data_IF_677921429928
#
_entry.id   IF_677921429928
#
_cell.length_a   1.000
_cell.length_b   1.000
_cell.length_c   1.000
_cell.angle_alpha   90.00
_cell.angle_beta   90.00
_cell.angle_gamma   90.00
#
_symmetry.space_group_name_H-M   'P 1'
#
loop_
_entity.id
_entity.type
_entity.pdbx_description
1 polymer ?
#
# COMPACT_ATOMS: atom_id res chain seq x y z
N UNK A 1 -2.98 -38.93 15.68
CA UNK A 1 -3.57 -37.06 15.57
C UNK A 1 -3.06 -36.48 14.77
N UNK A 2 -3.74 -36.04 13.55
CA UNK A 2 -3.25 -34.94 12.57
C UNK A 2 -3.02 -33.61 13.16
N UNK A 3 -1.58 -33.49 13.48
CA UNK A 3 -1.59 -32.22 13.85
C UNK A 3 -1.57 -30.62 13.03
N UNK A 4 -2.47 -30.15 13.43
CA UNK A 4 -2.93 -28.88 12.47
C UNK A 4 -1.77 -28.12 12.68
N UNK A 5 -1.28 -27.41 11.33
CA UNK A 5 -0.17 -26.67 11.10
C UNK A 5 -0.88 -25.27 11.15
N UNK A 6 0.34 -23.87 11.26
CA UNK A 6 -0.16 -22.55 11.09
C UNK A 6 -1.12 -22.26 9.57
N UNK A 7 -0.67 -22.28 8.44
CA UNK A 7 -1.20 -22.70 7.47
C UNK A 7 -2.96 -22.64 7.27
N UNK A 8 -2.54 -24.23 7.81
CA UNK A 8 -4.23 -24.55 8.13
C UNK A 8 -5.03 -24.13 8.80
N UNK A 9 -4.60 -23.73 10.19
CA UNK A 9 -5.41 -22.61 10.99
C UNK A 9 -5.78 -21.44 10.71
N UNK A 10 -4.71 -20.95 10.08
CA UNK A 10 -4.94 -19.23 9.60
C UNK A 10 -6.44 -19.33 7.72
N UNK A 11 -6.11 -20.57 7.80
CA UNK A 11 -6.92 -20.77 5.87
C UNK A 11 -8.63 -21.43 6.76
N UNK A 12 -8.20 -21.76 8.19
CA UNK A 12 -9.76 -21.92 9.10
C UNK A 12 -10.40 -20.90 9.47
N UNK A 13 -9.73 -19.98 9.90
CA UNK A 13 -9.74 -18.86 10.73
C UNK A 13 -10.64 -17.80 9.84
N UNK A 14 -9.90 -17.80 8.26
CA UNK A 14 -10.53 -16.76 7.60
C UNK A 14 -11.99 -17.41 6.88
N UNK A 15 -12.13 -18.68 6.95
CA UNK A 15 -13.55 -18.91 6.21
C UNK A 15 -14.22 -18.71 7.74
N UNK A 16 -13.64 -19.41 9.03
CA UNK A 16 -14.82 -18.93 9.80
C UNK A 16 -15.32 -16.88 9.88
N UNK A 17 -14.00 -16.27 10.07
CA UNK A 17 -14.13 -15.02 9.62
C UNK A 17 -15.33 -14.74 8.69
N UNK A 18 -15.31 -14.77 7.41
CA UNK A 18 -16.12 -14.70 5.99
C UNK A 18 -17.41 -15.55 6.90
N UNK A 19 -17.40 -16.63 7.30
CA UNK A 19 -18.97 -17.56 7.98
C UNK A 19 -19.44 -16.23 8.71
N UNK A 20 -18.70 -15.42 9.52
CA UNK A 20 -19.27 -14.49 10.65
C UNK A 20 -19.79 -13.47 9.88
N UNK A 21 -19.14 -12.75 9.27
CA UNK A 21 -19.46 -11.43 8.73
C UNK A 21 -20.57 -11.56 7.75
N UNK A 22 -21.09 -12.58 6.91
CA UNK A 22 -22.40 -13.33 6.49
C UNK A 22 -23.05 -13.47 6.97
N UNK A 23 -23.11 -13.84 8.22
CA UNK A 23 -24.47 -13.87 9.87
C UNK A 23 -24.53 -15.39 9.63
N UNK A 24 -23.68 -16.37 9.12
CA UNK A 24 -23.65 -17.88 9.04
C UNK A 24 -23.43 -18.13 10.46
N UNK A 25 -22.85 -17.93 11.01
CA UNK A 25 -22.81 -17.95 12.48
C UNK A 25 -23.16 -17.19 13.30
N UNK A 26 -23.41 -17.51 14.24
CA UNK A 26 -23.83 -16.59 15.55
C UNK A 26 -22.29 -15.98 16.26
N UNK A 27 -22.03 -15.09 16.94
CA UNK A 27 -21.09 -14.63 17.39
C UNK A 27 -19.97 -15.77 18.91
N UNK A 28 -20.70 -16.42 19.39
CA UNK A 28 -20.28 -17.32 20.53
C UNK A 28 -19.81 -18.32 19.91
N UNK A 29 -20.33 -18.91 18.59
CA UNK A 29 -20.15 -20.03 17.46
C UNK A 29 -18.67 -19.83 17.13
N UNK A 30 -18.52 -18.47 16.57
CA UNK A 30 -17.52 -18.45 16.44
C UNK A 30 -15.79 -17.84 17.01
N UNK A 31 -16.57 -17.64 18.57
CA UNK A 31 -15.49 -17.52 19.26
C UNK A 31 -14.84 -18.88 19.42
N UNK A 32 -15.92 -20.10 19.52
CA UNK A 32 -15.68 -21.27 20.27
C UNK A 32 -14.61 -21.95 19.16
N UNK A 33 -15.21 -21.91 18.05
CA UNK A 33 -14.13 -22.63 16.73
C UNK A 33 -13.39 -21.93 16.84
N UNK A 34 -12.66 -20.82 17.04
CA UNK A 34 -11.80 -19.56 16.49
C UNK A 34 -10.47 -20.80 17.72
N UNK A 35 -11.72 -21.13 19.02
CA UNK A 35 -10.18 -21.50 20.31
C UNK A 35 -10.11 -23.05 19.70
N UNK A 36 -10.59 -23.36 19.02
CA UNK A 36 -10.59 -24.81 18.88
C UNK A 36 -8.91 -24.94 17.54
N UNK A 37 -8.85 -23.76 17.05
CA UNK A 37 -7.75 -23.70 15.72
C UNK A 37 -6.27 -23.42 16.67
N UNK A 38 -5.90 -24.34 17.70
CA UNK A 38 -4.82 -24.59 18.53
C UNK A 38 -3.72 -24.93 17.90
N UNK A 39 -2.72 -24.46 18.03
CA UNK A 39 -1.14 -24.93 16.91
C UNK A 39 -0.16 -25.00 18.00
N UNK A 40 0.53 -26.17 17.94
CA UNK A 40 1.71 -26.09 18.88
C UNK A 40 2.71 -25.78 17.84
N UNK A 41 3.94 -24.95 18.34
CA UNK A 41 5.03 -24.47 17.64
C UNK A 41 6.20 -25.93 18.06
N UNK A 42 7.62 -26.20 17.52
CA UNK A 42 8.39 -26.76 18.00
C UNK A 42 8.99 -26.57 19.13
N UNK A 43 8.61 -25.58 19.79
CA UNK A 43 9.47 -25.36 20.87
C UNK A 43 8.52 -25.84 22.27
N UNK A 44 7.19 -26.43 21.77
CA UNK A 44 5.84 -26.40 22.48
C UNK A 44 5.01 -25.54 23.01
N UNK A 45 5.29 -24.25 22.33
CA UNK A 45 4.08 -23.09 22.84
C UNK A 45 3.12 -23.24 22.03
N UNK A 46 2.24 -23.17 22.56
CA UNK A 46 0.39 -23.51 21.94
C UNK A 46 0.13 -22.07 21.18
N UNK A 47 -0.56 -21.82 20.02
CA UNK A 47 -0.57 -20.73 19.52
C UNK A 47 -2.07 -21.13 18.81
N UNK A 48 -2.68 -19.77 19.23
CA UNK A 48 -4.15 -19.40 18.08
C UNK A 48 -4.40 -18.21 17.72
N UNK A 49 -5.01 -17.88 16.54
CA UNK A 49 -5.46 -16.74 16.40
C UNK A 49 -6.48 -15.96 17.14
N UNK A 50 -6.03 -14.84 17.11
CA UNK A 50 -7.23 -13.78 18.09
C UNK A 50 -8.26 -13.56 17.39
N UNK A 51 -9.73 -13.87 17.62
CA UNK A 51 -10.87 -13.87 17.62
C UNK A 51 -11.05 -12.05 17.14
N UNK A 52 -10.55 -11.41 18.25
CA UNK A 52 -11.10 -10.06 18.33
C UNK A 52 -10.33 -8.98 17.13
N UNK A 53 -8.92 -9.53 17.28
CA UNK A 53 -8.07 -8.42 16.48
C UNK A 53 -7.32 -9.22 15.28
N UNK A 54 -7.90 -10.56 14.72
CA UNK A 54 -7.21 -11.15 13.46
C UNK A 54 -5.64 -11.29 13.89
N UNK A 55 -4.53 -11.27 14.85
CA UNK A 55 -3.42 -11.39 15.02
C UNK A 55 -3.36 -13.16 15.55
N UNK A 56 -2.05 -13.00 16.09
CA UNK A 56 -2.01 -14.30 16.76
C UNK A 56 -1.79 -14.18 18.30
N UNK A 57 -2.05 -14.99 19.08
CA UNK A 57 -1.59 -15.25 20.45
C UNK A 57 -1.17 -16.05 20.97
N UNK A 58 -0.65 -16.41 21.72
CA UNK A 58 0.53 -17.54 22.28
C UNK A 58 -0.13 -17.62 23.93
N UNK A 59 -0.02 -18.97 24.53
CA UNK A 59 -0.12 -19.41 25.73
C UNK A 59 1.38 -19.24 26.72
N UNK A 60 1.59 -18.43 26.88
CA UNK A 60 3.04 -17.77 27.90
C UNK A 60 2.91 -18.91 29.33
N UNK A 61 1.75 -19.35 29.38
CA UNK A 61 1.78 -20.44 30.61
C UNK A 61 0.74 -20.05 31.99
N UNK A 62 -0.03 -18.89 31.44
CA UNK A 62 -1.29 -18.43 32.58
C UNK A 62 -2.08 -17.65 31.68
N UNK A 63 -1.49 -16.91 30.58
CA UNK A 63 -2.43 -16.64 29.83
C UNK A 63 -2.19 -16.27 28.04
N UNK A 64 -3.42 -15.41 27.33
CA UNK A 64 -3.32 -15.85 25.90
C UNK A 64 -2.68 -14.18 25.64
N UNK A 65 -1.41 -14.27 25.32
CA UNK A 65 -1.00 -12.86 24.96
C UNK A 65 -0.18 -12.96 23.38
N UNK A 66 -0.59 -11.56 22.78
CA UNK A 66 0.04 -11.19 21.25
C UNK A 66 1.42 -11.39 21.09
N UNK A 67 1.59 -12.67 19.75
CA UNK A 67 2.72 -12.23 19.35
C UNK A 67 2.65 -13.31 17.67
N UNK A 68 4.08 -13.30 17.42
CA UNK A 68 4.17 -13.51 16.16
C UNK A 68 4.67 -14.87 15.86
N UNK A 69 4.22 -15.69 15.28
CA UNK A 69 4.19 -17.27 15.23
C UNK A 69 5.64 -17.66 14.57
N UNK A 70 6.55 -18.31 14.68
CA UNK A 70 7.84 -18.85 14.21
C UNK A 70 7.16 -19.08 12.75
N UNK A 71 8.03 -18.37 11.76
CA UNK A 71 7.75 -18.72 10.79
C UNK A 71 8.67 -19.59 9.85
N UNK A 72 8.29 -20.86 9.51
CA UNK A 72 8.22 -22.38 9.35
C UNK A 72 9.54 -22.09 7.98
N UNK A 73 10.73 -22.36 8.57
CA UNK A 73 11.72 -22.62 7.46
C UNK A 73 11.62 -23.21 6.33
N UNK A 74 11.97 -22.56 5.07
CA UNK A 74 11.11 -23.04 4.11
C UNK A 74 12.40 -23.75 3.75
N UNK A 75 11.86 -25.22 3.24
CA UNK A 75 13.01 -26.39 3.00
C UNK A 75 14.09 -25.88 1.57
N UNK A 76 15.48 -26.43 2.27
CA UNK A 76 16.36 -25.46 1.63
C UNK A 76 16.12 -25.97 0.23
N UNK A 77 16.20 -24.71 -0.76
CA UNK A 77 16.45 -24.76 -2.19
C UNK A 77 17.74 -24.54 -2.64
N UNK A 78 18.27 -25.59 -3.60
CA UNK A 78 19.49 -25.64 -4.52
C UNK A 78 20.15 -24.36 -5.27
N UNK A 79 21.38 -24.02 -4.74
CA UNK A 79 21.62 -22.17 -4.99
C UNK A 79 21.20 -21.94 -6.61
N UNK A 80 21.20 -21.06 -6.33
CA UNK A 80 20.18 -20.45 -8.00
C UNK A 80 21.64 -19.13 -8.14
N UNK A 81 22.31 -18.88 -8.88
CA UNK A 81 23.09 -17.87 -9.57
C UNK A 81 22.32 -16.43 -9.01
N UNK A 82 23.36 -15.58 -8.25
CA UNK A 82 22.94 -14.64 -7.65
C UNK A 82 22.55 -13.16 -8.53
N UNK A 83 21.33 -13.11 -8.90
CA UNK A 83 20.93 -11.44 -8.78
C UNK A 83 21.48 -10.23 -7.56
N UNK A 84 21.68 -9.08 -7.82
CA UNK A 84 21.98 -8.41 -6.91
C UNK A 84 21.43 -8.27 -5.79
N UNK A 85 22.43 -8.48 -4.66
CA UNK A 85 21.67 -8.76 -2.96
C UNK A 85 21.16 -7.36 -2.81
N UNK A 86 20.04 -6.95 -2.35
CA UNK A 86 19.26 -6.05 -1.36
C UNK A 86 20.49 -5.93 -0.07
N UNK A 87 20.87 -4.92 0.38
CA UNK A 87 22.03 -4.64 1.27
C UNK A 87 21.44 -4.83 2.12
N UNK A 88 22.34 -5.58 3.39
CA UNK A 88 22.25 -5.89 4.38
C UNK A 88 21.61 -5.04 5.36
N UNK A 89 20.04 -4.61 6.21
CA UNK A 89 19.47 -4.18 7.04
C UNK A 89 20.67 -4.03 8.03
N UNK A 90 21.22 -3.01 8.22
CA UNK A 90 21.86 -2.34 9.52
C UNK A 90 21.65 -2.89 10.71
N UNK A 91 22.21 -3.75 11.54
CA UNK A 91 22.00 -4.32 12.61
C UNK A 91 22.58 -3.11 13.59
N UNK A 92 22.10 -2.48 13.43
CA UNK A 92 23.00 -1.35 14.66
C UNK A 92 21.64 -0.36 15.35
N UNK A 93 20.79 -0.85 15.99
CA UNK A 93 19.99 -0.20 16.20
C UNK A 93 20.11 1.18 16.98
N UNK A 94 20.85 1.83 16.32
CA UNK A 94 20.50 3.63 16.60
C UNK A 94 19.33 3.81 17.32
N UNK A 95 18.82 4.60 17.46
CA UNK A 95 17.59 5.30 18.07
C UNK A 95 17.55 6.37 17.25
N UNK A 96 18.38 7.15 16.07
CA UNK A 96 19.09 7.85 15.32
C UNK A 96 19.44 7.47 13.58
N UNK A 97 18.40 7.59 13.05
CA UNK A 97 18.97 7.39 11.71
C UNK A 97 20.01 8.32 11.15
N UNK A 98 20.95 7.39 10.09
CA UNK A 98 22.28 7.57 9.80
C UNK A 98 22.03 8.47 8.81
N UNK A 99 23.21 9.80 8.71
CA UNK A 99 23.09 11.15 7.91
C UNK A 99 23.60 10.36 6.44
N UNK A 100 23.90 9.48 6.18
CA UNK A 100 23.74 8.82 4.33
C UNK A 100 22.64 8.85 4.40
N UNK A 101 21.81 7.86 5.49
CA UNK A 101 20.04 7.03 4.66
C UNK A 101 19.62 8.70 4.85
N UNK A 102 19.63 9.26 6.06
CA UNK A 102 18.99 10.46 5.95
C UNK A 102 18.89 11.45 4.59
N UNK A 103 20.24 11.63 3.79
CA UNK A 103 20.23 11.99 2.36
C UNK A 103 19.96 11.27 1.37
N UNK A 104 19.93 10.37 1.65
CA UNK A 104 19.27 9.22 0.32
C UNK A 104 18.11 9.12 0.69
N UNK A 105 17.13 9.30 1.55
CA UNK A 105 15.99 9.36 1.73
C UNK A 105 15.34 10.56 1.68
N UNK A 106 15.77 11.74 1.41
CA UNK A 106 15.92 13.16 0.82
C UNK A 106 16.03 13.32 -0.42
N UNK A 107 16.16 11.96 -1.24
CA UNK A 107 16.52 12.35 -2.54
C UNK A 107 15.46 11.60 -3.33
N UNK A 108 15.26 10.66 -2.44
CA UNK A 108 14.64 9.41 -3.61
C UNK A 108 13.22 9.26 -3.25
N UNK A 109 12.56 10.18 -1.90
CA UNK A 109 11.11 9.88 -1.74
C UNK A 109 10.89 11.02 -0.92
N UNK A 110 9.19 11.60 -2.06
CA UNK A 110 8.76 12.65 -1.60
C UNK A 110 8.24 12.86 0.05
N UNK A 111 8.35 14.00 -0.01
CA UNK A 111 8.01 14.23 1.82
C UNK A 111 7.08 13.71 2.52
N UNK A 112 5.58 13.36 1.70
CA UNK A 112 4.97 12.78 2.46
C UNK A 112 5.16 11.45 2.69
N UNK A 113 6.18 10.59 2.01
CA UNK A 113 6.28 8.63 2.50
C UNK A 113 7.88 8.79 3.36
N UNK A 114 8.42 9.60 4.00
CA UNK A 114 9.48 9.60 5.03
C UNK A 114 9.37 9.22 6.24
N UNK A 115 9.73 8.28 6.44
CA UNK A 115 9.90 7.65 7.78
C UNK A 115 9.75 8.86 9.14
N UNK A 116 8.92 8.40 9.72
CA UNK A 116 9.58 9.18 10.80
C UNK A 116 10.48 9.78 11.58
N UNK A 117 11.93 8.99 11.75
CA UNK A 117 13.19 8.91 12.08
C UNK A 117 13.70 9.73 11.48
N UNK A 118 12.91 10.15 10.00
CA UNK A 118 13.94 10.98 9.23
C UNK A 118 13.52 12.44 9.44
N UNK A 119 12.11 12.83 9.95
CA UNK A 119 11.74 13.62 10.64
C UNK A 119 12.40 14.07 11.88
N UNK A 120 12.96 13.30 13.17
CA UNK A 120 13.02 13.55 14.02
C UNK A 120 14.20 13.99 14.18
N UNK A 121 15.01 13.33 12.84
CA UNK A 121 16.63 13.98 12.74
C UNK A 121 16.91 15.31 12.37
N UNK A 122 15.37 15.77 11.19
CA UNK A 122 15.56 16.57 10.56
C UNK A 122 15.13 18.38 11.66
N UNK A 123 14.43 17.86 12.35
CA UNK A 123 14.18 18.63 13.86
C UNK A 123 15.06 19.18 14.83
N UNK A 124 16.09 17.80 14.90
CA UNK A 124 17.68 18.14 15.72
C UNK A 124 18.20 18.85 14.46
N UNK A 125 18.41 18.46 13.53
CA UNK A 125 19.44 19.33 12.60
C UNK A 125 19.07 21.43 12.77
N UNK A 126 17.34 20.70 12.74
CA UNK A 126 16.91 22.42 12.99
C UNK A 126 17.18 22.62 13.92
N UNK A 127 16.86 22.25 15.19
CA UNK A 127 17.25 22.76 16.78
C UNK A 127 18.88 23.11 16.56
N UNK A 128 19.90 22.23 15.95
CA UNK A 128 21.27 22.79 15.98
C UNK A 128 21.66 24.18 15.53
N UNK A 129 20.55 24.00 14.62
CA UNK A 129 20.73 25.74 12.93
C UNK A 129 20.13 26.47 13.97
N UNK A 130 19.33 26.66 14.82
CA UNK A 130 18.86 27.64 15.68
C UNK A 130 19.16 27.93 17.12
N UNK A 131 19.81 27.49 17.58
CA UNK A 131 20.51 27.36 18.22
C UNK A 131 21.78 27.90 18.26
N UNK A 132 22.72 27.65 17.07
CA UNK A 132 24.01 28.43 16.74
C UNK A 132 23.64 29.66 16.12
N UNK A 133 22.41 29.96 15.66
CA UNK A 133 22.21 31.25 15.32
C UNK A 133 21.73 32.30 16.89
N UNK A 134 21.02 31.59 17.45
CA UNK A 134 20.81 32.16 19.06
C UNK A 134 22.06 32.63 19.47
N UNK A 135 22.89 31.52 19.97
CA UNK A 135 24.22 31.92 20.24
C UNK A 135 25.31 32.66 19.80
N UNK A 136 25.15 33.03 18.56
CA UNK A 136 25.78 34.17 17.82
C UNK A 136 25.07 35.36 18.09
N UNK A 137 24.19 35.33 18.36
CA UNK A 137 23.38 36.67 18.77
C UNK A 137 22.99 37.18 19.71
N UNK A 138 23.19 36.23 20.55
CA UNK A 138 23.66 36.27 22.02
C UNK A 138 25.18 37.12 22.26
N UNK A 139 26.06 36.01 21.60
CA UNK A 139 27.05 36.45 21.44
C UNK A 139 27.62 38.09 21.26
N UNK A 140 27.43 38.66 20.71
CA UNK A 140 27.42 39.63 19.84
C UNK A 140 27.37 41.05 21.48
N UNK A 141 27.00 40.87 22.33
CA UNK A 141 26.74 41.56 23.78
C UNK A 141 27.10 40.79 24.97
N UNK A 142 28.05 39.44 24.86
CA UNK A 142 27.97 38.86 25.73
C UNK A 142 29.48 39.53 26.68
N UNK A 143 30.24 40.53 26.42
CA UNK A 143 30.80 41.09 27.44
C UNK A 143 30.04 41.93 29.00
N UNK A 144 28.40 41.83 28.46
CA UNK A 144 27.27 43.09 29.65
C UNK A 144 26.64 42.08 30.00
N UNK A 145 26.14 41.02 29.38
CA UNK A 145 24.89 40.11 29.63
C UNK A 145 25.77 38.89 30.00
N UNK A 146 26.60 38.18 29.94
CA UNK A 146 27.03 36.79 29.65
C UNK A 146 26.69 36.02 28.90
N UNK A 147 26.94 34.98 28.95
CA UNK A 147 26.62 33.73 27.81
C UNK A 147 25.31 33.02 28.30
N UNK A 148 24.13 32.92 27.31
CA UNK A 148 23.19 31.89 27.30
C UNK A 148 23.48 30.85 26.88
N UNK A 149 23.93 29.71 27.25
CA UNK A 149 24.16 28.24 27.15
C UNK A 149 22.86 27.84 27.66
N UNK A 150 22.10 28.20 28.26
CA UNK A 150 20.65 27.27 28.38
C UNK A 150 19.51 27.45 27.32
N UNK A 151 19.48 28.12 26.72
CA UNK A 151 18.75 28.61 25.40
C UNK A 151 18.96 27.25 24.23
N UNK A 152 20.40 27.43 24.07
CA UNK A 152 21.04 26.10 22.92
C UNK A 152 21.16 25.12 23.10
N UNK A 153 21.26 25.09 24.47
CA UNK A 153 20.80 23.24 25.42
C UNK A 153 19.24 22.94 24.73
N UNK A 154 18.38 24.05 25.26
CA UNK A 154 17.14 23.45 25.28
C UNK A 154 16.45 23.49 23.97
N UNK A 155 17.06 24.39 22.64
CA UNK A 155 16.68 24.15 21.40
C UNK A 155 17.18 22.50 20.69
N UNK A 156 17.94 22.46 21.37
CA UNK A 156 18.85 20.73 20.79
C UNK A 156 18.18 20.23 21.66
N UNK A 157 18.50 20.15 22.86
CA UNK A 157 18.00 19.26 24.07
C UNK A 157 15.92 18.65 23.89
N UNK A 158 15.06 19.58 23.39
CA UNK A 158 13.84 19.46 23.72
C UNK A 158 13.09 18.20 22.51
N UNK A 159 13.87 18.75 21.26
CA UNK A 159 13.75 17.82 20.10
C UNK A 159 14.56 16.38 19.97
N UNK A 160 15.55 16.06 20.96
CA UNK A 160 16.47 14.88 21.00
C UNK A 160 15.32 14.48 22.51
N UNK A 161 14.98 14.81 23.39
CA UNK A 161 14.21 14.21 24.22
C UNK A 161 12.59 13.88 23.71
N UNK A 162 12.30 14.47 22.83
CA UNK A 162 10.58 14.32 22.11
C UNK A 162 10.88 13.19 21.44
N UNK A 163 12.39 12.67 20.24
CA UNK A 163 12.33 11.36 19.74
C UNK A 163 12.49 10.36 20.56
N UNK A 164 13.49 10.49 21.96
CA UNK A 164 13.70 9.65 22.46
C UNK A 164 12.67 8.80 23.20
N UNK A 165 11.93 9.44 23.87
CA UNK A 165 10.69 9.67 24.61
C UNK A 165 9.47 9.01 24.08
N UNK A 166 9.39 9.60 22.84
CA UNK A 166 8.00 9.37 22.22
C UNK A 166 6.97 8.37 22.18
N UNK A 167 7.53 7.36 22.76
CA UNK A 167 6.38 5.94 22.68
C UNK A 167 5.66 6.40 24.19
N UNK A 168 6.81 6.80 24.63
CA UNK A 168 5.83 7.05 26.48
C UNK A 168 5.35 8.50 26.31
N UNK A 169 5.30 9.48 25.65
CA UNK A 169 4.64 10.59 25.50
C UNK A 169 2.97 10.08 24.82
N UNK A 170 3.59 9.21 23.64
CA UNK A 170 2.29 9.16 22.84
C UNK A 170 1.31 8.68 24.06
N UNK A 171 2.18 7.32 25.03
CA UNK A 171 0.72 6.60 25.45
C UNK A 171 0.34 7.68 26.45
N UNK A 172 1.09 8.94 27.02
CA UNK A 172 0.01 10.04 28.21
C UNK A 172 -0.48 10.67 27.11
N UNK A 173 -0.88 11.38 25.47
CA UNK A 173 -1.09 11.66 25.38
C UNK A 173 -2.60 11.42 24.76
N UNK A 174 -2.96 9.48 24.36
CA UNK A 174 -4.32 9.05 24.27
C UNK A 174 -4.92 9.42 25.11
N UNK A 175 -4.70 9.30 26.46
CA UNK A 175 -6.08 10.23 27.28
C UNK A 175 -6.75 11.66 26.58
N UNK A 176 -6.12 12.50 26.15
CA UNK A 176 -6.05 13.68 25.72
C UNK A 176 -6.86 13.50 24.32
N UNK A 177 -6.71 12.49 23.61
CA UNK A 177 -7.32 12.39 22.68
C UNK A 177 -8.73 12.76 21.90
N UNK A 178 -9.49 12.10 22.73
CA UNK A 178 -11.21 12.56 22.49
C UNK A 178 -11.71 13.80 23.03
N UNK A 179 -10.49 14.77 23.24
CA UNK A 179 -11.20 16.27 23.21
C UNK A 179 -10.62 16.95 21.97
N UNK A 180 -9.27 16.20 21.28
CA UNK A 180 -8.46 16.90 20.48
C UNK A 180 -9.30 16.14 18.97
N UNK A 181 -9.95 14.81 18.84
CA UNK A 181 -10.29 14.57 17.96
C UNK A 181 -11.88 15.46 17.10
N UNK A 182 -12.77 16.23 18.21
CA UNK A 182 -13.38 17.05 17.91
C UNK A 182 -13.21 18.49 17.04
N UNK A 183 -11.85 18.61 16.80
CA UNK A 183 -11.53 19.73 15.86
C UNK A 183 -10.73 19.36 14.95
N UNK A 184 -10.85 19.86 13.98
CA UNK A 184 -10.51 19.94 12.37
C UNK A 184 -8.91 20.09 12.37
N UNK A 185 -7.95 19.20 11.77
CA UNK A 185 -6.70 19.34 11.62
C UNK A 185 -5.97 20.60 11.42
N UNK A 186 -6.59 21.89 10.20
CA UNK A 186 -6.42 22.90 10.32
C UNK A 186 -6.00 23.83 11.25
N UNK A 187 -7.69 23.71 12.18
CA UNK A 187 -7.44 24.17 13.28
C UNK A 187 -6.80 23.67 14.73
N UNK A 188 -6.48 22.58 14.73
CA UNK A 188 -5.46 22.03 15.52
C UNK A 188 -3.67 23.19 15.72
N UNK A 189 -3.52 22.62 13.89
CA UNK A 189 -2.24 23.54 13.65
C UNK A 189 -2.77 24.98 13.52
N UNK A 190 -3.47 25.34 13.58
CA UNK A 190 -3.88 27.09 13.58
C UNK A 190 -3.20 26.90 15.28
N UNK A 191 -4.08 26.62 16.35
CA UNK A 191 -3.70 26.31 17.97
C UNK A 191 -2.29 25.91 18.42
N UNK A 192 -1.50 25.48 17.55
CA UNK A 192 -0.16 24.76 17.58
C UNK A 192 0.63 25.95 17.51
N UNK A 193 0.57 26.84 16.24
CA UNK A 193 1.32 28.00 16.10
C UNK A 193 0.86 29.40 17.25
N UNK A 194 -0.07 28.93 18.05
CA UNK A 194 -0.68 30.26 18.35
C UNK A 194 -0.01 30.15 20.09
N UNK A 195 0.03 28.69 20.88
CA UNK A 195 0.29 29.03 21.78
C UNK A 195 1.68 28.93 22.18
N UNK A 196 2.53 28.57 21.42
CA UNK A 196 3.83 29.56 22.63
C UNK A 196 3.54 31.43 22.63
N UNK A 197 2.68 31.75 21.43
CA UNK A 197 2.23 32.92 21.97
C UNK A 197 1.45 33.31 22.81
N UNK A 198 0.44 32.68 23.56
CA UNK A 198 -0.60 32.54 23.84
C UNK A 198 0.46 32.14 26.19
N UNK A 199 1.42 30.98 25.24
CA UNK A 199 2.03 31.09 26.60
C UNK A 199 2.81 31.80 27.34
N UNK A 200 3.82 32.67 25.95
CA UNK A 200 5.03 33.74 26.79
C UNK A 200 3.73 34.83 27.15
N UNK A 201 2.55 35.24 26.61
CA UNK A 201 1.95 36.38 27.41
C UNK A 201 1.57 35.57 28.62
N UNK A 202 1.12 34.83 29.09
CA UNK A 202 0.50 34.25 30.27
C UNK A 202 1.78 34.08 30.85
N UNK A 203 2.55 34.19 30.79
CA UNK A 203 4.09 33.72 31.37
C UNK A 203 4.49 35.20 32.01
N UNK A 204 4.48 35.96 30.63
CA UNK A 204 4.91 37.22 31.21
C UNK A 204 4.30 37.99 31.63
N UNK A 205 2.47 38.21 31.44
CA UNK A 205 1.77 39.07 32.44
C UNK A 205 0.89 38.37 33.33
N UNK A 206 1.26 37.57 33.34
CA UNK A 206 0.01 36.75 34.68
C UNK A 206 1.34 36.11 35.84
N UNK A 207 2.46 35.76 35.71
CA UNK A 207 3.30 34.79 36.20
C UNK A 207 4.30 35.97 36.83
N UNK A 208 4.49 36.99 35.85
CA UNK A 208 5.33 37.70 35.86
C UNK A 208 7.11 37.60 35.89
N UNK A 209 6.68 36.66 34.62
CA UNK A 209 8.21 35.88 34.27
C UNK A 209 8.84 36.59 33.01
N UNK A 210 10.19 37.45 33.50
CA UNK A 210 10.95 38.56 32.33
C UNK A 210 12.18 37.82 32.02
N UNK A 211 12.70 38.53 31.15
CA UNK A 211 14.41 38.02 31.22
C UNK A 211 14.51 36.65 30.52
N UNK A 212 15.68 36.32 30.30
CA UNK A 212 15.90 34.74 29.95
C UNK A 212 14.86 33.69 31.11
N UNK A 213 14.28 33.86 31.59
CA UNK A 213 13.24 33.09 32.77
C UNK A 213 11.93 32.94 31.57
N UNK A 214 11.50 33.89 31.14
CA UNK A 214 10.44 33.98 30.23
C UNK A 214 10.45 32.76 28.80
N UNK A 215 12.08 33.30 28.22
CA UNK A 215 12.42 32.86 27.10
C UNK A 215 12.46 31.29 27.21
N UNK A 216 13.05 30.89 28.58
CA UNK A 216 13.23 29.45 28.24
C UNK A 216 12.04 28.91 28.88
N UNK A 217 11.60 29.00 30.21
CA UNK A 217 9.76 28.40 30.47
C UNK A 217 8.93 28.89 29.06
N UNK A 218 8.83 29.84 28.16
CA UNK A 218 8.13 29.77 26.91
C UNK A 218 8.63 28.67 25.85
N UNK A 219 10.51 28.24 25.95
CA UNK A 219 10.89 27.03 24.91
C UNK A 219 9.86 25.93 25.25
N UNK A 220 10.36 25.61 26.78
CA UNK A 220 9.40 24.30 26.99
C UNK A 220 8.16 24.24 26.88
N UNK A 221 7.42 24.93 27.88
CA UNK A 221 6.26 24.71 27.95
C UNK A 221 5.67 25.00 26.63
N UNK A 222 5.78 26.07 25.65
CA UNK A 222 4.85 26.64 24.60
C UNK A 222 5.02 25.80 23.96
N UNK A 223 6.54 24.80 23.28
CA UNK A 223 6.34 23.49 22.75
C UNK A 223 5.78 22.41 22.92
N UNK A 224 6.44 22.42 23.99
CA UNK A 224 5.56 21.22 24.56
C UNK A 224 3.77 21.23 24.56
N UNK A 225 3.46 21.98 24.70
CA UNK A 225 1.81 22.05 24.42
C UNK A 225 1.47 22.17 23.00
N UNK A 226 2.14 22.92 22.10
CA UNK A 226 2.45 23.01 20.57
C UNK A 226 2.18 21.67 20.45
N UNK A 227 2.80 20.47 20.56
CA UNK A 227 3.31 19.47 20.49
C UNK A 227 2.01 18.74 20.50
N UNK A 228 2.00 18.58 22.10
CA UNK A 228 0.66 17.83 22.24
C UNK A 228 -0.64 18.16 21.37
N UNK A 229 -1.29 19.42 21.38
CA UNK A 229 -2.05 19.31 20.71
C UNK A 229 -2.09 18.85 19.16
N UNK A 230 -1.00 19.60 18.41
CA UNK A 230 -1.05 18.75 16.72
C UNK A 230 -0.78 16.92 16.68
N UNK A 231 0.33 16.71 18.00
CA UNK A 231 0.13 14.88 17.70
C UNK A 231 -0.27 14.22 17.84
N UNK A 232 -0.66 13.54 16.65
CA UNK A 232 -1.32 12.06 16.14
C UNK A 232 -0.64 10.66 17.29
N UNK A 233 -0.84 10.48 18.30
CA UNK A 233 -0.29 9.23 19.10
C UNK A 233 -0.76 8.08 18.45
N UNK A 234 0.13 7.51 17.63
CA UNK A 234 0.35 6.15 16.82
C UNK A 234 0.25 5.07 17.68
N UNK A 235 -1.27 4.43 18.21
CA UNK A 235 -1.26 3.56 18.86
C UNK A 235 -0.72 2.13 18.08
N UNK A 236 -0.27 1.58 19.52
CA UNK A 236 0.54 0.38 19.13
C UNK A 236 -1.09 -0.81 18.95
N UNK A 237 -0.78 -1.17 17.34
CA UNK A 237 -2.90 -1.65 17.53
C UNK A 237 -3.99 -1.39 17.28
N UNK A 238 -4.20 -0.88 16.31
CA UNK A 238 -5.77 -1.16 16.22
C UNK A 238 -7.08 -0.07 16.50
N UNK A 239 -7.81 0.49 16.13
CA UNK A 239 -9.12 1.30 16.54
C UNK A 239 -9.08 2.57 16.31
N UNK A 240 -9.43 3.57 15.85
CA UNK A 240 -11.04 3.86 15.71
C UNK A 240 -11.41 4.99 14.82
N UNK A 241 -12.37 4.98 14.10
CA UNK A 241 -13.22 5.63 12.80
C UNK A 241 -13.24 7.17 13.19
N UNK A 242 -12.89 8.56 12.55
CA UNK A 242 -13.33 9.25 12.08
C UNK A 242 -15.23 9.86 11.93
N UNK A 243 -15.68 10.62 12.74
CA UNK A 243 -16.59 11.52 12.04
C UNK A 243 -16.57 13.01 11.30
N UNK A 244 -16.72 12.88 10.29
CA UNK A 244 -16.49 14.36 9.35
C UNK A 244 -16.86 15.52 10.00
N UNK A 245 -16.14 16.85 9.94
CA UNK A 245 -17.33 18.32 10.36
C UNK A 245 -16.44 19.13 10.36
N UNK A 246 -17.41 20.22 9.16
CA UNK A 246 -16.91 20.88 8.10
C UNK A 246 -16.54 22.42 8.90
N UNK A 247 -15.31 22.66 8.75
CA UNK A 247 -14.32 23.71 8.87
C UNK A 247 -14.99 25.27 8.56
N UNK A 248 -15.42 25.91 9.23
CA UNK A 248 -15.83 27.15 8.90
C UNK A 248 -15.18 28.05 10.21
N UNK A 249 -15.03 27.68 11.37
CA UNK A 249 -13.92 28.65 12.62
C UNK A 249 -12.81 28.81 12.79
N UNK A 250 -11.56 28.45 11.35
CA UNK A 250 -10.38 28.71 12.01
C UNK A 250 -9.43 30.29 11.89
N UNK A 251 -10.61 31.02 11.01
CA UNK A 251 -9.99 32.46 10.83
C UNK A 251 -10.30 33.06 11.89
N UNK A 252 -10.95 33.18 12.94
CA UNK A 252 -11.65 34.10 14.11
C UNK A 252 -10.34 34.00 14.70
N UNK A 253 -9.57 32.66 15.00
CA UNK A 253 -8.74 32.71 16.56
C UNK A 253 -7.48 32.86 16.02
N UNK A 254 -7.00 32.80 14.87
CA UNK A 254 -5.83 33.54 14.41
C UNK A 254 -6.07 34.99 14.47
N UNK A 255 -7.00 35.54 14.25
CA UNK A 255 -7.54 37.10 14.38
C UNK A 255 -7.22 37.29 16.11
N UNK A 256 -7.75 36.90 16.94
CA UNK A 256 -7.88 37.16 18.34
C UNK A 256 -6.07 36.65 19.25
N UNK A 257 -5.61 35.87 18.52
CA UNK A 257 -4.12 35.70 19.07
C UNK A 257 -3.20 36.81 18.22
N UNK A 258 -3.82 37.47 17.12
CA UNK A 258 -3.04 38.61 16.45
C UNK A 258 -3.34 40.08 17.64
N UNK A 259 -4.65 40.03 17.66
CA UNK A 259 -4.87 41.30 18.67
C UNK A 259 -4.54 41.04 20.27
N UNK A 260 -4.22 40.05 20.72
CA UNK A 260 -3.20 39.92 22.29
C UNK A 260 -2.44 40.34 22.33
N UNK A 261 -1.56 40.90 21.02
CA UNK A 261 -0.21 41.52 21.20
C UNK A 261 -0.12 43.38 21.24
N UNK A 262 -0.57 43.38 22.63
CA UNK A 262 -0.67 44.65 23.30
C UNK A 262 0.34 45.69 22.12
N UNK A 263 0.48 46.17 21.49
CA UNK A 263 1.29 47.16 20.93
C UNK A 263 1.78 48.29 21.96
N UNK A 264 2.26 47.80 23.27
CA UNK A 264 3.22 48.54 23.99
C UNK A 264 4.98 48.45 23.17
N UNK A 265 4.95 49.36 22.62
CA UNK A 265 6.32 49.39 22.34
C UNK A 265 7.18 50.24 22.82
N UNK A 266 7.69 49.57 24.04
CA UNK A 266 8.62 50.73 24.77
C UNK A 266 10.12 50.75 23.93
N UNK A 267 10.70 51.63 24.54
CA UNK A 267 11.84 52.46 23.69
C UNK A 267 13.17 51.91 23.50
N UNK A 268 12.94 50.75 24.82
CA UNK A 268 14.57 50.57 24.62
C UNK A 268 15.12 48.95 23.89
N UNK A 269 14.37 48.36 23.80
CA UNK A 269 14.95 47.35 22.72
C UNK A 269 14.93 47.93 20.90
N UNK A 270 14.44 49.34 20.91
CA UNK A 270 14.40 49.78 19.56
C UNK A 270 15.82 50.79 19.47
N UNK A 271 16.30 51.25 20.72
CA UNK A 271 17.66 51.34 20.77
C UNK A 271 18.63 50.99 20.61
N UNK A 272 18.04 49.33 21.19
CA UNK A 272 19.59 48.49 20.80
C UNK A 272 19.12 46.96 20.72
N UNK A 273 18.16 46.71 19.20
CA UNK A 273 17.82 45.32 19.19
C UNK A 273 18.85 44.07 19.15
N UNK A 274 20.32 44.43 19.40
CA UNK A 274 21.29 43.35 20.05
C UNK A 274 21.40 43.16 21.22
N UNK A 275 20.56 43.83 22.16
CA UNK A 275 20.74 43.20 23.55
C UNK A 275 19.63 42.31 23.71
N UNK A 276 19.48 41.14 23.31
CA UNK A 276 18.57 40.06 23.82
C UNK A 276 18.03 40.75 25.53
N UNK A 277 18.70 40.90 26.38
CA UNK A 277 18.47 41.05 27.72
C UNK A 277 17.15 41.82 27.81
N UNK A 278 17.62 43.15 26.70
CA UNK A 278 16.84 44.06 27.17
C UNK A 278 15.85 44.56 26.20
N UNK A 279 15.38 43.58 25.56
CA UNK A 279 14.27 42.86 24.52
C UNK A 279 13.32 42.27 24.96
N UNK A 280 13.96 41.05 26.09
CA UNK A 280 13.32 40.01 26.43
C UNK A 280 12.74 40.88 28.18
N UNK A 281 13.29 42.16 28.48
CA UNK A 281 12.52 42.84 29.22
C UNK A 281 11.84 44.06 29.05
N UNK A 282 11.42 44.99 27.69
CA UNK A 282 10.49 44.79 27.24
C UNK A 282 9.46 44.74 26.68
N UNK A 283 8.22 44.94 27.02
CA UNK A 283 7.02 44.90 26.99
C UNK A 283 6.59 44.60 25.44
N UNK A 284 5.92 44.01 25.22
CA UNK A 284 6.16 43.42 23.71
C UNK A 284 7.21 42.60 22.75
N UNK A 285 8.28 42.88 23.24
CA UNK A 285 9.36 42.66 22.21
C UNK A 285 9.21 40.63 23.05
N UNK A 286 9.62 41.10 24.08
CA UNK A 286 10.10 39.91 25.63
C UNK A 286 8.73 38.76 25.08
N UNK A 287 7.77 39.21 24.51
CA UNK A 287 6.59 37.97 24.54
C UNK A 287 6.80 37.63 22.86
N UNK A 288 7.06 38.73 22.13
CA UNK A 288 7.02 38.37 20.79
C UNK A 288 8.32 37.01 20.50
N UNK A 289 9.42 37.67 21.02
CA UNK A 289 10.72 37.31 20.74
C UNK A 289 10.73 35.71 21.36
N UNK A 290 10.21 35.52 22.41
CA UNK A 290 10.12 34.39 23.07
C UNK A 290 9.01 33.28 22.08
N UNK A 291 7.96 33.56 22.06
CA UNK A 291 7.06 33.15 21.27
C UNK A 291 7.49 32.73 19.54
N UNK A 292 8.29 33.69 19.11
CA UNK A 292 8.90 33.20 18.02
C UNK A 292 9.95 32.19 17.54
N UNK A 293 10.87 32.08 19.06
CA UNK A 293 11.86 31.27 19.38
C UNK A 293 11.18 29.74 19.48
N UNK A 294 10.14 29.58 20.45
CA UNK A 294 9.63 28.27 20.63
C UNK A 294 8.41 27.93 19.78
N UNK A 295 7.84 29.36 19.24
CA UNK A 295 7.09 28.43 17.33
C UNK A 295 7.87 27.75 16.44
N UNK A 296 9.42 28.45 16.20
CA UNK A 296 10.36 28.22 15.13
C UNK A 296 10.33 26.95 15.64
N UNK A 297 10.89 26.72 17.02
CA UNK A 297 11.10 24.92 17.67
C UNK A 297 10.21 24.41 17.38
N UNK A 298 8.61 24.47 17.76
CA UNK A 298 7.33 24.00 17.61
C UNK A 298 7.39 23.16 15.97
N UNK A 299 7.40 24.40 15.06
CA UNK A 299 7.18 23.56 13.79
C UNK A 299 8.12 22.70 13.33
N UNK A 300 9.26 22.70 13.54
CA UNK A 300 10.37 21.34 13.50
C UNK A 300 10.17 20.47 14.07
N UNK A 301 9.67 20.16 15.25
CA UNK A 301 8.99 19.48 16.25
C UNK A 301 7.81 18.72 15.48
N UNK A 302 7.00 19.31 14.95
CA UNK A 302 5.53 18.97 14.33
C UNK A 302 5.79 18.70 13.19
N UNK A 303 6.68 19.15 12.44
CA UNK A 303 6.87 19.18 10.64
C UNK A 303 6.44 18.24 9.99
N UNK A 304 6.05 17.15 10.49
CA UNK A 304 5.54 15.78 9.99
C UNK A 304 3.54 16.14 9.60
N UNK A 305 3.40 16.58 10.82
CA UNK A 305 2.32 17.32 10.57
C UNK A 305 1.98 18.19 9.70
N UNK A 306 2.69 19.12 9.94
CA UNK A 306 2.52 20.58 9.04
C UNK A 306 2.37 19.91 7.78
N UNK A 307 3.04 19.36 7.56
CA UNK A 307 3.87 19.09 5.95
C UNK A 307 2.09 17.43 5.04
N UNK A 308 1.34 17.35 6.09
CA UNK A 308 0.43 16.10 5.81
C UNK A 308 -0.83 16.99 5.69
N UNK A 309 -1.21 18.30 6.44
CA UNK A 309 -1.77 19.08 6.20
C UNK A 309 -2.12 20.27 5.29
N UNK A 310 -0.63 20.51 4.81
CA UNK A 310 -0.91 21.40 3.67
C UNK A 310 -0.09 20.45 2.10
N UNK A 311 -0.15 19.32 2.47
CA UNK A 311 -0.50 18.42 1.11
C UNK A 311 -2.17 18.33 1.15
N UNK A 312 -2.78 18.37 0.12
CA UNK A 312 -4.00 18.22 -0.13
C UNK A 312 -4.03 16.41 -0.24
N UNK A 313 -4.87 16.23 1.01
CA UNK A 313 -5.39 15.00 0.97
C UNK A 313 -5.88 14.74 -0.28
N UNK A 314 -5.66 13.79 -1.40
CA UNK A 314 -6.52 13.13 -2.56
C UNK A 314 -6.84 14.21 -3.00
N UNK A 315 -5.72 15.29 -4.12
CA UNK A 315 -6.03 15.57 -5.30
C UNK A 315 -6.81 14.43 -6.12
N UNK A 316 -7.43 15.58 -7.21
CA UNK A 316 -7.66 15.12 -8.67
C UNK A 316 -6.81 14.00 -9.19
N UNK A 317 -5.63 14.65 -8.95
CA UNK A 317 -4.40 13.73 -9.42
C UNK A 317 -4.00 12.23 -8.36
N UNK A 318 -4.34 12.38 -7.46
CA UNK A 318 -4.26 11.14 -6.58
C UNK A 318 -5.48 10.35 -6.64
N UNK A 319 -6.40 11.03 -7.29
CA UNK A 319 -7.45 9.90 -7.72
C UNK A 319 -7.40 9.41 -8.68
N UNK A 320 -6.88 10.51 -9.85
CA UNK A 320 -7.07 10.00 -10.91
C UNK A 320 -5.79 9.12 -11.53
N UNK A 321 -4.49 9.08 -10.35
CA UNK A 321 -3.38 8.36 -10.66
C UNK A 321 -4.24 7.05 -9.61
N UNK A 322 -5.06 6.64 -8.77
CA UNK A 322 -4.81 5.72 -8.33
C UNK A 322 -6.60 5.10 -8.96
N UNK A 323 -7.25 5.56 -9.69
CA UNK A 323 -8.29 4.87 -10.74
C UNK A 323 -7.29 4.82 -12.49
N UNK A 324 -6.47 5.15 -12.27
CA UNK A 324 -5.57 4.87 -13.76
C UNK A 324 -4.94 3.48 -12.96
N UNK A 325 -3.94 3.60 -12.26
CA UNK A 325 -3.68 2.21 -11.34
C UNK A 325 -4.46 0.90 -11.52
N UNK A 326 -5.64 0.84 -11.21
CA UNK A 326 -6.64 0.20 -10.79
C UNK A 326 -7.28 0.00 -12.74
N UNK A 327 -7.51 0.82 -13.07
CA UNK A 327 -7.46 0.73 -14.91
C UNK A 327 -6.52 -0.15 -15.63
N UNK A 328 -5.41 0.13 -15.18
CA UNK A 328 -4.64 -0.66 -15.68
C UNK A 328 -4.22 -1.88 -15.84
N UNK A 329 -4.31 -1.95 -14.11
CA UNK A 329 -4.38 -3.78 -13.43
C UNK A 329 -5.39 -4.66 -14.18
N UNK A 330 -6.91 -3.87 -14.72
CA UNK A 330 -7.94 -4.25 -15.11
C UNK A 330 -7.46 -4.51 -16.51
N UNK A 331 -6.90 -4.04 -17.38
CA UNK A 331 -6.28 -4.23 -18.38
C UNK A 331 -5.09 -5.06 -18.70
N UNK A 332 -4.32 -5.61 -17.87
CA UNK A 332 -3.41 -6.21 -17.80
C UNK A 332 -4.00 -7.91 -17.43
N UNK A 333 -5.72 -8.08 -16.47
CA UNK A 333 -6.31 -9.07 -16.06
C UNK A 333 -6.48 -9.40 -17.36
N UNK A 334 -7.39 -8.47 -17.88
CA UNK A 334 -7.89 -8.74 -19.55
C UNK A 334 -7.44 -9.25 -20.37
N UNK A 335 -6.07 -8.84 -20.57
CA UNK A 335 -5.47 -8.95 -21.46
C UNK A 335 -4.06 -10.55 -20.92
N UNK A 336 -4.55 -11.39 -19.48
CA UNK A 336 -3.92 -12.62 -19.64
C UNK A 336 -5.39 -13.85 -19.58
N UNK A 337 -6.35 -12.57 -19.62
CA UNK A 337 -7.48 -13.86 -20.09
C UNK A 337 -7.51 -14.17 -21.65
N UNK A 338 -6.55 -13.54 -22.73
CA UNK A 338 -6.81 -13.34 -24.07
C UNK A 338 -7.40 -12.39 -24.57
N UNK A 339 -8.30 -11.84 -23.45
CA UNK A 339 -9.31 -10.49 -24.83
C UNK A 339 -8.55 -9.48 -24.90
N UNK A 340 -9.03 -8.90 -26.19
CA UNK A 340 -8.39 -7.38 -26.29
C UNK A 340 -9.40 -6.31 -26.16
N UNK A 341 -8.99 -5.46 -25.93
CA UNK A 341 -10.13 -4.15 -25.99
C UNK A 341 -10.60 -3.76 -27.64
N UNK A 342 -11.52 -3.88 -28.04
CA UNK A 342 -12.48 -3.83 -29.14
C UNK A 342 -12.64 -1.71 -29.04
N UNK A 343 -12.12 -1.05 -29.92
CA UNK A 343 -12.08 0.70 -29.55
C UNK A 343 -13.65 0.69 -30.22
N UNK A 344 -14.29 -0.03 -30.79
CA UNK A 344 -15.07 0.45 -31.93
C UNK A 344 -16.53 0.02 -31.04
N UNK A 345 -16.62 -1.03 -30.45
CA UNK A 345 -17.11 -1.79 -29.47
C UNK A 345 -17.47 -1.18 -28.39
N UNK A 346 -16.46 -0.64 -27.62
CA UNK A 346 -16.20 0.00 -26.02
C UNK A 346 -16.39 -1.53 -25.26
N UNK A 347 -15.45 -2.53 -25.80
CA UNK A 347 -15.63 -3.84 -25.34
C UNK A 347 -14.84 -4.41 -25.09
N UNK A 348 -14.43 -5.44 -24.29
CA UNK A 348 -13.25 -6.61 -24.58
C UNK A 348 -13.69 -8.14 -24.87
N UNK A 349 -13.11 -8.16 -26.13
CA UNK A 349 -13.57 -8.86 -26.60
C UNK A 349 -12.33 -10.39 -27.16
N UNK A 350 -13.07 -11.92 -26.57
CA UNK A 350 -12.15 -12.84 -27.24
C UNK A 350 -11.47 -12.99 -28.47
N UNK A 351 -9.58 -13.29 -28.90
CA UNK A 351 -9.84 -13.37 -30.20
C UNK A 351 -10.24 -14.40 -30.72
N UNK A 352 -10.97 -13.65 -32.16
CA UNK A 352 -12.07 -14.05 -32.80
C UNK A 352 -11.73 -15.16 -33.69
N UNK A 353 -10.71 -15.33 -33.86
CA UNK A 353 -9.78 -15.69 -34.89
C UNK A 353 -9.48 -17.80 -34.37
N UNK A 354 -9.30 -17.40 -33.21
CA UNK A 354 -9.52 -18.61 -32.36
C UNK A 354 -10.44 -19.61 -32.86
N UNK A 355 -11.37 -18.79 -32.47
CA UNK A 355 -13.38 -19.44 -32.70
C UNK A 355 -13.62 -19.44 -33.91
N UNK A 356 -13.02 -18.82 -34.57
CA UNK A 356 -13.26 -19.26 -35.95
C UNK A 356 -12.61 -20.10 -36.46
N UNK A 357 -11.26 -20.64 -36.63
CA UNK A 357 -10.59 -21.75 -36.69
C UNK A 357 -11.02 -22.84 -36.04
N UNK A 358 -11.12 -23.11 -35.01
CA UNK A 358 -11.80 -24.17 -34.12
C UNK A 358 -13.47 -24.57 -35.09
N UNK A 359 -14.33 -23.41 -35.05
CA UNK A 359 -15.56 -23.61 -35.72
C UNK A 359 -15.31 -24.33 -37.37
N UNK A 360 -14.52 -23.84 -38.16
CA UNK A 360 -13.62 -24.14 -39.25
C UNK A 360 -13.39 -25.71 -39.53
N UNK A 361 -12.64 -25.68 -38.45
CA UNK A 361 -11.84 -27.97 -38.50
C UNK A 361 -13.42 -28.34 -37.85
N UNK A 362 -14.24 -28.04 -37.29
CA UNK A 362 -15.27 -28.71 -36.36
C UNK A 362 -16.02 -29.05 -37.62
N UNK A 363 -16.21 -27.99 -38.44
CA UNK A 363 -17.12 -28.34 -39.83
C UNK A 363 -16.59 -29.42 -41.06
N UNK A 364 -15.46 -28.74 -41.29
CA UNK A 364 -14.24 -29.77 -42.09
C UNK A 364 -14.49 -31.33 -41.33
N UNK A 365 -14.29 -31.46 -40.26
CA UNK A 365 -14.71 -32.60 -39.80
C UNK A 365 -16.16 -33.69 -39.83
N UNK A 366 -17.28 -32.73 -40.00
CA UNK A 366 -18.06 -33.40 -39.92
C UNK A 366 -18.42 -33.63 -41.78
N UNK A 367 -17.57 -32.41 -42.31
CA UNK A 367 -17.98 -33.32 -44.20
C UNK A 367 -16.75 -34.54 -44.39
N UNK A 368 -15.57 -34.34 -43.56
CA UNK A 368 -15.05 -35.97 -43.70
C UNK A 368 -15.47 -36.98 -43.36
N UNK A 369 -16.20 -37.04 -42.32
CA UNK A 369 -17.51 -37.97 -41.79
C UNK A 369 -18.14 -38.73 -42.12
N UNK A 370 -19.07 -37.63 -43.20
CA UNK A 370 -20.10 -37.57 -44.29
C UNK A 370 -19.93 -38.44 -45.43
N UNK A 371 -18.39 -38.01 -45.55
CA UNK A 371 -17.91 -38.43 -47.20
C UNK A 371 -17.26 -39.76 -47.00
N UNK A 372 -16.94 -40.57 -45.53
CA UNK A 372 -16.15 -41.93 -45.10
C UNK A 372 -17.57 -42.20 -45.20
N UNK A 373 -19.15 -42.29 -44.63
CA UNK A 373 -20.21 -43.05 -44.46
C UNK A 373 -20.24 -43.30 -46.09
N UNK A 374 -20.20 -41.98 -46.83
CA UNK A 374 -20.27 -42.53 -48.49
C UNK A 374 -19.89 -43.51 -49.09
N UNK A 375 -18.21 -43.10 -48.85
CA UNK A 375 -17.28 -44.25 -49.23
C UNK A 375 -17.54 -45.74 -48.62
N UNK A 376 -17.49 -45.75 -47.62
CA UNK A 376 -18.20 -46.97 -47.07
C UNK A 376 -19.71 -47.94 -47.69
N UNK A 377 -20.51 -46.99 -47.91
CA UNK A 377 -21.54 -47.35 -48.49
C UNK A 377 -21.41 -47.89 -50.18
N UNK A 378 -20.73 -46.52 -50.87
CA UNK A 378 -20.20 -47.46 -52.07
C UNK A 378 -19.28 -48.46 -52.54
N UNK A 379 -17.89 -48.94 -51.38
CA UNK A 379 -17.32 -50.19 -51.41
C UNK A 379 -18.59 -51.36 -51.37
N UNK A 380 -19.21 -51.21 -50.45
CA UNK A 380 -20.17 -52.36 -50.15
C UNK A 380 -21.15 -52.63 -51.25
N UNK A 381 -21.57 -51.44 -51.86
CA UNK A 381 -22.56 -51.34 -53.11
C UNK A 381 -21.45 -52.07 -54.53
N UNK A 382 -20.65 -51.83 -54.47
CA UNK A 382 -19.36 -52.26 -54.88
C UNK A 382 -19.10 -53.66 -55.04
N UNK A 383 -19.04 -54.24 -54.03
CA UNK A 383 -18.89 -55.80 -53.86
C UNK A 383 -20.25 -56.71 -53.83
N UNK A 384 -20.99 -56.08 -53.44
CA UNK A 384 -22.74 -56.38 -54.53
C UNK A 384 -22.70 -56.81 -55.39
N UNK A 385 -22.26 -55.90 -56.39
CA UNK A 385 -22.35 -55.72 -58.09
C UNK A 385 -21.49 -56.34 -58.54
N UNK A 386 -20.16 -56.52 -57.90
CA UNK A 386 -18.78 -57.40 -58.08
C UNK A 386 -19.68 -59.07 -58.03
N UNK A 387 -20.35 -59.56 -56.82
CA UNK A 387 -21.33 -60.40 -56.79
C UNK A 387 -22.58 -60.81 -57.79
N UNK A 388 -23.15 -59.71 -57.99
CA UNK A 388 -24.14 -60.23 -59.21
C UNK A 388 -23.91 -59.98 -60.81
N UNK A 389 -22.28 -59.46 -60.56
CA UNK A 389 -22.12 -59.26 -62.24
C UNK A 389 -21.68 -61.27 -62.03
N UNK A 390 -20.64 -61.25 -61.30
CA UNK A 390 -20.39 -62.77 -61.42
C UNK A 390 -21.02 -63.91 -61.53
N UNK A 391 -22.03 -64.04 -60.81
CA UNK A 391 -23.75 -65.03 -61.23
C UNK A 391 -23.83 -64.97 -62.67
N UNK A 392 -24.29 -63.45 -62.87
CA UNK A 392 -25.12 -63.20 -64.23
C UNK A 392 -23.75 -63.23 -65.93
N UNK A 393 -22.49 -63.36 -65.59
CA UNK A 393 -21.25 -63.64 -66.60
C UNK A 393 -21.79 -65.13 -66.22
N UNK A 394 -21.46 -66.35 -65.10
CA UNK A 394 -22.38 -67.85 -65.16
C UNK A 394 -23.44 -68.00 -65.89
N UNK A 395 -24.59 -67.23 -66.48
CA UNK A 395 -25.43 -67.36 -66.62
C UNK A 395 -25.93 -67.02 -68.12
N UNK A 396 -24.70 -66.37 -68.75
CA UNK A 396 -24.59 -65.97 -70.57
C UNK A 396 -24.67 -64.40 -70.39
N UNK A 397 -24.93 -63.70 -69.56
CA UNK A 397 -25.23 -62.22 -69.40
C UNK A 397 -23.41 -61.77 -70.24
N UNK A 398 -23.75 -60.48 -71.30
CA UNK A 398 -22.29 -59.64 -71.31
C UNK A 398 -21.58 -59.15 -70.64
N UNK A 399 -20.08 -60.14 -70.75
CA UNK A 399 -19.12 -59.54 -69.81
C UNK A 399 -18.69 -58.27 -69.37
N UNK A 400 -18.57 -57.97 -71.01
CA UNK A 400 -17.92 -56.57 -71.66
C UNK A 400 -18.88 -55.54 -70.88
N UNK A 401 -19.86 -55.44 -70.64
CA UNK A 401 -20.72 -54.29 -69.75
C UNK A 401 -20.69 -54.74 -68.56
N UNK A 402 -20.30 -55.56 -68.21
CA UNK A 402 -19.55 -55.85 -66.50
C UNK A 402 -18.63 -55.33 -66.16
N UNK A 403 -17.67 -55.66 -67.23
CA UNK A 403 -15.96 -54.88 -67.25
C UNK A 403 -16.28 -53.29 -67.22
N UNK A 404 -17.01 -52.66 -67.98
CA UNK A 404 -16.83 -51.12 -68.10
C UNK A 404 -17.98 -50.72 -67.01
N UNK A 405 -18.72 -51.18 -66.17
CA UNK A 405 -19.48 -50.69 -64.84
C UNK A 405 -18.49 -51.04 -63.31
N UNK A 406 -17.68 -51.97 -63.77
CA UNK A 406 -16.45 -52.07 -62.75
C UNK A 406 -15.20 -51.03 -62.52
N UNK A 407 -14.98 -50.75 -64.35
CA UNK A 407 -13.93 -49.69 -64.41
C UNK A 407 -14.86 -48.33 -63.70
N UNK A 408 -15.88 -48.19 -64.30
CA UNK A 408 -16.60 -46.58 -63.71
C UNK A 408 -16.22 -46.68 -62.28
N UNK A 409 -16.90 -48.06 -61.55
CA UNK A 409 -16.92 -47.63 -59.74
C UNK A 409 -15.84 -47.69 -59.68
N UNK A 410 -14.81 -48.42 -60.20
CA UNK A 410 -12.98 -47.84 -59.44
C UNK A 410 -12.74 -46.73 -59.62
N UNK A 411 -12.82 -46.04 -61.14
CA UNK A 411 -12.55 -44.81 -60.94
C UNK A 411 -13.31 -43.71 -59.98
N UNK A 412 -15.14 -44.22 -59.89
CA UNK A 412 -15.67 -43.16 -58.86
C UNK A 412 -15.06 -43.44 -57.51
N UNK A 413 -14.51 -44.47 -57.12
CA UNK A 413 -14.05 -44.93 -55.68
C UNK A 413 -12.33 -44.28 -55.54
N UNK A 414 -11.47 -44.25 -56.45
CA UNK A 414 -10.52 -43.77 -56.68
C UNK A 414 -10.77 -41.88 -56.32
N UNK A 415 -11.69 -41.34 -56.58
CA UNK A 415 -11.61 -39.87 -56.83
C UNK A 415 -12.45 -39.79 -55.75
N UNK A 416 -13.26 -40.31 -55.30
CA UNK A 416 -13.40 -39.83 -53.69
C UNK A 416 -12.60 -40.14 -52.49
N UNK A 417 -11.61 -41.30 -52.45
CA UNK A 417 -10.53 -41.39 -51.42
C UNK A 417 -9.33 -40.09 -52.23
N UNK A 418 -9.01 -39.73 -52.97
CA UNK A 418 -8.78 -38.36 -53.32
C UNK A 418 -9.22 -37.18 -52.27
N UNK A 419 -10.72 -37.50 -52.35
CA UNK A 419 -11.24 -35.99 -51.51
C UNK A 419 -11.25 -36.46 -50.36
N UNK A 420 -11.52 -37.69 -49.64
CA UNK A 420 -10.65 -38.27 -48.46
C UNK A 420 -9.41 -37.46 -47.97
N UNK A 421 -8.42 -37.61 -48.98
CA UNK A 421 -7.26 -37.40 -48.46
C UNK A 421 -6.85 -35.70 -48.77
N UNK A 422 -7.75 -35.03 -49.62
CA UNK A 422 -7.56 -33.26 -49.39
C UNK A 422 -8.12 -33.22 -48.23
N UNK A 423 -8.92 -33.56 -47.93
CA UNK A 423 -9.86 -33.14 -46.74
C UNK A 423 -9.24 -33.27 -45.29
N UNK A 424 -8.93 -34.51 -45.31
CA UNK A 424 -7.38 -34.82 -44.08
C UNK A 424 -6.39 -33.73 -44.35
N UNK A 425 -5.75 -33.32 -45.19
CA UNK A 425 -4.75 -32.40 -45.03
C UNK A 425 -5.28 -31.11 -44.84
N UNK A 426 -6.42 -30.49 -45.23
CA UNK A 426 -7.07 -29.24 -44.81
C UNK A 426 -7.21 -28.99 -43.48
N UNK A 427 -7.81 -30.39 -42.95
CA UNK A 427 -7.90 -30.48 -41.25
C UNK A 427 -6.56 -30.30 -40.71
N UNK A 428 -5.93 -31.52 -40.83
CA UNK A 428 -4.30 -31.10 -40.50
C UNK A 428 -3.95 -29.77 -40.58
N UNK A 429 -4.02 -28.95 -41.65
CA UNK A 429 -3.34 -27.42 -41.60
C UNK A 429 -4.08 -26.62 -40.53
N UNK A 430 -5.65 -26.99 -40.68
CA UNK A 430 -6.20 -26.14 -39.64
C UNK A 430 -5.57 -26.56 -37.91
N UNK A 431 -5.58 -27.60 -37.83
CA UNK A 431 -4.72 -28.11 -36.71
C UNK A 431 -3.48 -27.30 -36.19
N UNK A 432 -2.53 -27.44 -37.04
CA UNK A 432 -1.35 -27.02 -37.03
C UNK A 432 -1.70 -24.83 -36.71
N UNK A 433 -2.38 -24.23 -37.10
CA UNK A 433 -2.73 -23.01 -37.29
C UNK A 433 -3.45 -22.88 -36.11
N UNK A 434 -4.40 -23.60 -35.51
CA UNK A 434 -4.70 -23.51 -33.98
C UNK A 434 -4.02 -23.81 -32.80
N UNK A 435 -3.25 -24.94 -33.27
CA UNK A 435 -1.90 -25.43 -32.14
C UNK A 435 -0.62 -23.74 -32.16
N UNK A 436 -0.77 -23.24 -33.42
CA UNK A 436 0.46 -21.86 -33.20
C UNK A 436 0.11 -20.68 -32.78
N UNK A 437 -1.81 -20.20 -33.13
CA UNK A 437 -2.56 -19.24 -31.98
C UNK A 437 -2.70 -19.71 -30.46
N UNK A 438 -2.34 -20.79 -29.86
CA UNK A 438 -2.47 -21.42 -29.03
C UNK A 438 -1.31 -21.41 -27.59
N UNK A 439 -0.32 -21.57 -28.61
CA UNK A 439 1.19 -21.26 -28.45
C UNK A 439 1.79 -19.99 -28.22
N UNK A 440 1.07 -19.37 -29.25
CA UNK A 440 1.43 -17.28 -28.78
C UNK A 440 0.71 -16.95 -28.04
N UNK A 441 -1.13 -17.00 -27.65
CA UNK A 441 -1.83 -17.11 -26.54
C UNK A 441 -0.72 -17.35 -24.93
N UNK A 442 -0.22 -18.85 -25.13
CA UNK A 442 0.66 -19.20 -23.80
C UNK A 442 1.80 -18.42 -23.48
N UNK A 443 2.80 -17.89 -24.86
CA UNK A 443 3.63 -16.66 -24.64
C UNK A 443 3.44 -15.61 -24.21
N UNK A 444 2.20 -15.31 -24.19
CA UNK A 444 1.98 -13.76 -23.74
C UNK A 444 1.31 -13.95 -22.57
N UNK A 445 0.73 -15.07 -22.23
CA UNK A 445 0.49 -15.06 -20.68
C UNK A 445 1.67 -15.32 -19.61
N UNK A 446 2.74 -15.57 -20.15
CA UNK A 446 4.05 -15.65 -19.39
C UNK A 446 5.17 -14.36 -19.47
N UNK A 447 4.92 -13.66 -19.83
CA UNK A 447 5.22 -12.71 -20.15
C UNK A 447 4.42 -11.33 -19.23
#
# INVERSE_FOLDING_TARGET
MMHMDFDEAQQRFARLTTQRSQGQIPEDRYRTQVNELRVQDPSGTWWQPDPDSGGWIFWDGSAWVPGTPPKRAAPAQKPRPEAPRSQPVPEGGGTFMDMKTFREISRTQPLSQRPQKWFDLLSILGGIVVAVLWFIYGSIRASTEGFDFVTPILLIGIPVMLALYRSRIDDVLVSIQPVRQKFSRPLLIGFAIATPFLTAFLLFNVLGFSNYALLHWNIILGTLLSYAIVREPVLASGGFTRPGMNGRLPMLMILVCCLCVTAVMADDCEKDPLNAQDCLRTAGYAQMLAAVVSATSGIFVNFPTFVQAVQPQGGPMDQWRQKNEDDFQKFVDKKREGLHYDKEKDAWVADSELNKLQQQRTQKQHELDELQKLHDKRVKNQKKNLINASVGAAAGGDADKAAQILKQEQQALADENARIRQMQAEIQKLDSEISYQQTRQQFHQQK
#
